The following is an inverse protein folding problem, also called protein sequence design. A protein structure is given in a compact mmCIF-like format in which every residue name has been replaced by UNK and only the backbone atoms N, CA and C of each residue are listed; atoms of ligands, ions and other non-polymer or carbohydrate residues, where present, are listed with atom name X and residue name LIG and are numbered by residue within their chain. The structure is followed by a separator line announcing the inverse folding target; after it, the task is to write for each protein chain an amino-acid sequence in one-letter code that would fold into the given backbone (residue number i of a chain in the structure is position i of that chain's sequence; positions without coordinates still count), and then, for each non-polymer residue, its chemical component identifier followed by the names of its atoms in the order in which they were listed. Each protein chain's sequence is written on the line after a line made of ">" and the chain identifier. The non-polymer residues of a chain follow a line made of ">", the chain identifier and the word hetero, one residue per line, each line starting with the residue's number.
data_IF_769170828132
#
_entry.id   IF_769170828132
#
_cell.length_a   1.000
_cell.length_b   1.000
_cell.length_c   1.000
_cell.angle_alpha   90.00
_cell.angle_beta   90.00
_cell.angle_gamma   90.00
#
_symmetry.space_group_name_H-M   'P 1'
#
loop_
_entity.id
_entity.type
_entity.pdbx_description
1 polymer ?
#
# COMPACT_ATOMS: atom_id res chain seq x y z
N UNK A 1 16.89 8.85 91.15
CA UNK A 1 17.96 7.96 90.06
C UNK A 1 17.26 7.78 88.75
N UNK A 2 18.80 7.97 88.01
CA UNK A 2 18.85 7.16 86.55
C UNK A 2 17.63 7.98 85.27
N UNK A 3 18.51 8.75 84.50
CA UNK A 3 18.59 8.93 83.20
C UNK A 3 18.80 7.98 82.47
N UNK A 4 18.83 8.03 80.98
CA UNK A 4 17.90 8.78 79.75
C UNK A 4 17.20 7.63 79.09
N UNK A 5 16.84 7.56 78.03
CA UNK A 5 16.83 8.08 76.64
C UNK A 5 16.05 7.95 75.77
N UNK A 6 15.34 9.35 75.09
CA UNK A 6 15.09 9.04 73.19
C UNK A 6 14.29 8.23 72.61
N UNK A 7 13.35 8.25 71.50
CA UNK A 7 13.60 9.42 70.21
C UNK A 7 12.31 9.80 69.86
N UNK A 8 11.87 10.45 69.53
CA UNK A 8 12.13 10.84 67.59
C UNK A 8 11.17 9.90 67.18
N UNK A 9 10.44 10.18 66.11
CA UNK A 9 10.04 10.50 65.37
C UNK A 9 8.31 10.56 64.66
N UNK A 10 7.36 11.22 64.26
CA UNK A 10 7.64 12.28 63.05
C UNK A 10 6.35 12.61 63.18
N UNK A 11 5.73 13.79 62.41
CA UNK A 11 4.61 14.56 62.14
C UNK A 11 3.55 12.98 60.69
N UNK A 12 2.39 13.35 60.67
CA UNK A 12 1.47 12.44 59.32
C UNK A 12 1.24 14.02 58.44
N UNK A 13 1.12 14.28 57.50
CA UNK A 13 0.86 14.38 56.45
C UNK A 13 0.12 14.06 55.33
N UNK A 14 -1.35 14.19 55.53
CA UNK A 14 -2.73 13.62 55.22
C UNK A 14 -2.01 14.39 53.59
N UNK A 15 -2.01 13.75 52.48
CA UNK A 15 -1.91 13.82 50.78
C UNK A 15 -3.54 12.63 50.54
N UNK A 16 -4.12 14.22 50.20
CA UNK A 16 -5.26 13.76 49.55
C UNK A 16 -5.01 12.93 47.73
N UNK A 17 -5.63 11.92 47.49
CA UNK A 17 -5.28 11.06 46.45
C UNK A 17 -5.92 11.50 45.34
N UNK A 18 -5.89 12.16 44.34
CA UNK A 18 -6.87 12.68 42.98
C UNK A 18 -7.15 11.43 42.08
N UNK A 19 -8.87 11.05 42.18
CA UNK A 19 -8.60 10.18 41.33
C UNK A 19 -8.75 10.79 40.34
N UNK A 20 -8.29 9.87 39.20
CA UNK A 20 -8.23 10.72 37.63
C UNK A 20 -8.80 9.55 37.04
N UNK A 21 -10.25 9.65 36.62
CA UNK A 21 -10.97 9.10 36.18
C UNK A 21 -10.72 8.65 34.59
N UNK A 22 -10.14 7.53 34.38
CA UNK A 22 -9.66 6.40 33.11
C UNK A 22 -11.11 5.89 32.42
N UNK A 23 -11.33 7.15 31.41
CA UNK A 23 -12.57 6.91 30.50
C UNK A 23 -11.98 5.59 30.07
N UNK A 24 -13.03 4.86 29.81
CA UNK A 24 -12.82 3.14 28.63
C UNK A 24 -12.74 3.64 27.63
N UNK A 25 -11.55 3.26 27.13
CA UNK A 25 -11.07 2.94 26.23
C UNK A 25 -12.69 2.16 25.16
N UNK A 26 -13.21 2.69 24.28
CA UNK A 26 -13.99 1.73 23.78
C UNK A 26 -13.55 0.38 22.68
N UNK A 27 -14.31 -0.45 22.14
CA UNK A 27 -13.72 -1.84 22.07
C UNK A 27 -12.84 -1.31 20.83
N UNK A 28 -11.17 -1.45 20.66
CA UNK A 28 -11.08 -1.76 19.21
C UNK A 28 -11.42 -2.51 18.36
N UNK A 29 -12.10 -1.55 17.23
CA UNK A 29 -12.57 -2.80 16.07
C UNK A 29 -11.60 -2.83 15.34
N UNK A 30 -11.06 -4.33 15.91
CA UNK A 30 -10.42 -5.07 14.91
C UNK A 30 -11.16 -5.55 13.44
N UNK A 31 -10.49 -4.83 12.48
CA UNK A 31 -10.97 -4.67 10.84
C UNK A 31 -11.01 -6.59 10.36
N UNK A 32 -11.88 -6.48 9.63
CA UNK A 32 -12.06 -7.77 8.97
C UNK A 32 -11.00 -8.23 8.61
N UNK A 33 -10.37 -9.51 9.16
CA UNK A 33 -9.88 -10.62 8.37
C UNK A 33 -10.06 -11.39 7.04
N UNK A 34 -9.18 -11.56 6.61
CA UNK A 34 -10.10 -11.89 4.58
C UNK A 34 -8.72 -12.67 4.48
N UNK A 35 -9.34 -13.99 4.35
CA UNK A 35 -8.50 -14.86 3.93
C UNK A 35 -9.06 -15.70 2.85
N UNK A 36 -10.19 -15.54 1.83
CA UNK A 36 -10.83 -15.70 1.05
C UNK A 36 -9.41 -15.09 -0.29
N UNK A 37 -9.69 -15.97 -1.59
CA UNK A 37 -8.59 -15.76 -2.53
C UNK A 37 -8.59 -14.20 -3.16
N UNK A 38 -9.96 -13.85 -3.44
CA UNK A 38 -10.73 -12.65 -4.02
C UNK A 38 -11.16 -11.94 -3.10
N UNK A 39 -11.06 -12.22 -1.48
CA UNK A 39 -11.73 -11.56 -1.12
C UNK A 39 -11.64 -10.11 -0.92
N UNK A 40 -12.44 -9.55 -0.61
CA UNK A 40 -12.05 -7.33 -0.43
C UNK A 40 -13.50 -7.10 0.77
N UNK A 41 -12.73 -5.72 0.90
CA UNK A 41 -13.89 -5.21 1.63
C UNK A 41 -13.41 -3.28 1.91
N UNK A 42 -14.72 -2.88 1.54
CA UNK A 42 -14.49 -1.37 1.78
C UNK A 42 -13.69 -1.10 3.02
N UNK A 43 -13.08 0.19 3.11
CA UNK A 43 -12.13 0.99 4.39
C UNK A 43 -12.29 2.35 3.99
N UNK A 44 -12.66 3.07 4.98
CA UNK A 44 -12.75 4.64 4.97
C UNK A 44 -13.55 5.55 4.30
N UNK A 45 -14.98 4.53 3.90
CA UNK A 45 -15.77 4.95 3.18
C UNK A 45 -15.35 5.50 1.90
N UNK A 46 -13.96 4.88 1.33
CA UNK A 46 -12.95 5.38 -0.08
C UNK A 46 -12.33 4.82 -0.52
N UNK A 47 -12.19 3.73 -0.19
CA UNK A 47 -10.80 2.96 -0.28
C UNK A 47 -11.68 1.25 -0.15
N UNK A 48 -10.74 0.34 -1.17
CA UNK A 48 -10.85 -1.16 -0.80
C UNK A 48 -9.20 -1.90 -0.52
N UNK A 49 -9.48 -2.30 0.90
CA UNK A 49 -8.68 -3.57 0.90
C UNK A 49 -8.98 -4.69 0.21
N UNK A 50 -7.90 -5.85 -0.67
CA UNK A 50 -8.26 -6.93 -1.09
C UNK A 50 -7.03 -7.51 -0.70
N UNK A 51 -7.34 -8.94 -0.56
CA UNK A 51 -6.17 -10.29 -0.26
C UNK A 51 -5.85 -10.42 -1.57
N UNK A 52 -6.29 -11.01 -3.11
CA UNK A 52 -5.67 -10.81 -4.16
C UNK A 52 -5.02 -11.90 -4.27
N UNK A 53 -4.66 -13.10 -4.18
CA UNK A 53 -4.23 -14.32 -3.63
C UNK A 53 -4.18 -14.92 -5.78
N UNK A 54 -4.08 -13.98 -6.05
CA UNK A 54 -3.69 -14.53 -7.42
C UNK A 54 -2.90 -15.76 -8.19
N UNK A 55 -1.92 -15.88 -7.62
CA UNK A 55 -0.98 -16.58 -8.00
C UNK A 55 -1.06 -17.67 -7.34
N UNK A 56 -1.32 -18.00 -5.92
CA UNK A 56 -1.49 -19.01 -5.60
C UNK A 56 -2.35 -19.87 -4.84
N UNK A 57 -3.11 -20.88 -4.57
CA UNK A 57 -3.65 -22.02 -3.35
C UNK A 57 -3.72 -21.94 -1.95
N UNK A 58 -2.49 -21.77 -1.97
CA UNK A 58 -1.80 -21.92 -0.57
C UNK A 58 -2.40 -20.38 0.37
N UNK A 59 -2.19 -20.80 1.75
CA UNK A 59 -3.11 -20.02 2.46
C UNK A 59 -2.86 -18.56 2.28
N UNK A 60 -3.06 -17.77 2.48
CA UNK A 60 -2.90 -16.09 2.73
C UNK A 60 -4.00 -15.30 3.52
N UNK A 61 -4.00 -14.66 4.19
CA UNK A 61 -5.00 -13.49 5.04
C UNK A 61 -3.84 -12.24 5.12
N UNK A 62 -4.85 -11.35 5.24
CA UNK A 62 -4.96 -10.09 5.27
C UNK A 62 -5.91 -9.41 6.53
N UNK A 63 -5.26 -9.05 7.63
CA UNK A 63 -6.61 -8.56 8.69
C UNK A 63 -6.31 -6.94 7.96
N UNK A 64 -7.72 -6.30 8.12
CA UNK A 64 -8.01 -4.85 7.74
C UNK A 64 -7.64 -3.85 8.97
N UNK A 65 -7.17 -3.10 8.79
CA UNK A 65 -6.86 -2.08 9.95
C UNK A 65 -8.04 -0.76 9.75
N UNK A 66 -7.53 0.71 10.50
CA UNK A 66 -8.30 2.11 10.18
C UNK A 66 -7.62 2.57 8.86
N UNK A 67 -6.30 2.27 8.83
CA UNK A 67 -5.77 2.65 7.62
C UNK A 67 -5.02 2.25 6.51
N UNK A 68 -5.26 0.37 6.40
CA UNK A 68 -4.92 -0.10 5.48
C UNK A 68 -5.00 -1.57 6.16
N UNK A 69 -3.73 -2.65 5.86
CA UNK A 69 -3.83 -3.46 6.17
C UNK A 69 -2.32 -4.10 6.61
N UNK A 70 -2.87 -5.32 7.37
CA UNK A 70 -1.12 -6.34 7.63
C UNK A 70 -1.49 -7.77 6.75
N UNK A 71 -0.48 -8.63 6.45
CA UNK A 71 -0.74 -9.68 6.11
C UNK A 71 -0.39 -10.57 7.00
N UNK A 72 -1.07 -11.08 7.87
CA UNK A 72 -1.80 -12.56 9.22
C UNK A 72 -1.03 -13.68 8.59
N UNK A 73 -1.18 -14.02 7.50
CA UNK A 73 -0.63 -15.02 6.96
C UNK A 73 -0.34 -15.11 5.54
N UNK A 74 0.96 -16.04 5.32
CA UNK A 74 1.18 -16.20 4.14
C UNK A 74 1.89 -17.71 3.76
N UNK A 75 1.61 -18.41 2.84
CA UNK A 75 2.09 -19.92 2.83
C UNK A 75 2.69 -20.12 1.41
N UNK A 76 2.09 -18.93 0.79
CA UNK A 76 2.52 -19.22 -0.73
C UNK A 76 4.24 -19.22 -1.22
N UNK A 77 5.24 -19.70 -2.12
CA UNK A 77 6.21 -19.60 -2.55
C UNK A 77 5.89 -19.80 -3.59
N UNK A 78 6.69 -19.23 -4.44
CA UNK A 78 7.35 -18.46 -5.80
C UNK A 78 8.60 -18.35 -6.48
N UNK A 79 9.02 -18.86 -7.20
CA UNK A 79 10.40 -18.19 -8.01
C UNK A 79 10.59 -17.08 -8.47
N UNK A 80 11.66 -16.76 -7.96
CA UNK A 80 11.72 -15.31 -7.49
C UNK A 80 11.73 -14.72 -9.03
N UNK A 81 12.50 -15.38 -9.98
CA UNK A 81 12.48 -15.35 -11.27
C UNK A 81 11.52 -15.16 -12.59
N UNK A 82 10.28 -15.82 -11.60
CA UNK A 82 8.74 -15.78 -12.28
C UNK A 82 8.16 -14.71 -11.48
N UNK A 83 6.19 -14.65 -11.24
CA UNK A 83 5.41 -14.36 -11.26
C UNK A 83 4.91 -14.17 -9.13
N UNK A 84 4.89 -13.16 -8.51
CA UNK A 84 4.75 -13.65 -7.20
C UNK A 84 3.36 -14.26 -7.16
N UNK A 85 2.54 -14.57 -5.83
CA UNK A 85 2.02 -15.58 -5.34
C UNK A 85 0.44 -14.38 -5.45
N UNK A 86 0.74 -13.27 -5.05
CA UNK A 86 -0.41 -12.38 -4.76
C UNK A 86 -0.19 -11.18 -4.91
N UNK A 87 -1.16 -10.13 -4.96
CA UNK A 87 -0.74 -8.71 -4.49
C UNK A 87 -2.00 -8.17 -3.91
N UNK A 88 -1.39 -8.54 -2.63
CA UNK A 88 -2.67 -7.55 -1.20
C UNK A 88 -2.56 -6.38 -1.12
N UNK A 89 -3.68 -5.45 -1.37
CA UNK A 89 -3.46 -3.94 -1.91
C UNK A 89 -4.37 -3.42 -0.89
N UNK A 90 -4.24 -2.30 -1.38
CA UNK A 90 -5.69 -1.42 -0.69
C UNK A 90 -5.37 -0.24 -2.13
N UNK A 91 -6.93 0.53 -2.37
CA UNK A 91 -6.81 0.77 -3.58
C UNK A 91 -8.34 1.86 -3.39
N UNK A 92 -8.14 3.28 -4.66
CA UNK A 92 -8.76 4.41 -4.97
C UNK A 92 -9.39 3.56 -6.49
N UNK A 93 -10.14 3.66 -6.88
CA UNK A 93 -10.83 3.84 -8.62
C UNK A 93 -11.03 2.21 -8.15
N UNK A 94 -11.53 1.47 -9.58
CA UNK A 94 -12.12 0.52 -10.33
C UNK A 94 -11.06 -0.90 -10.50
N UNK A 95 -11.24 -2.31 -10.19
CA UNK A 95 -10.35 -3.35 -10.46
C UNK A 95 -10.93 -4.68 -10.49
N UNK A 96 -11.45 -4.85 -11.47
CA UNK A 96 -11.93 -6.28 -11.76
C UNK A 96 -13.64 -6.35 -11.56
N UNK A 97 -14.43 -4.95 -12.00
CA UNK A 97 -15.44 -4.63 -11.09
C UNK A 97 -16.15 -4.31 -10.27
N UNK A 98 -15.01 -4.24 -9.09
CA UNK A 98 -14.72 -3.79 -7.68
C UNK A 98 -14.59 -2.40 -7.53
N UNK A 99 -15.44 -1.25 -7.60
CA UNK A 99 -15.15 -0.09 -7.45
C UNK A 99 -14.83 0.38 -5.87
N UNK A 100 -13.95 1.54 -5.92
CA UNK A 100 -13.95 2.17 -4.72
C UNK A 100 -15.25 2.63 -3.81
N UNK A 101 -15.73 2.96 -2.80
CA UNK A 101 -17.10 3.92 -2.78
C UNK A 101 -16.61 5.59 -3.26
N UNK A 102 -17.91 6.03 -3.96
CA UNK A 102 -17.63 7.55 -4.25
C UNK A 102 -16.11 7.87 -4.66
N UNK A 103 -15.69 6.45 -5.69
CA UNK A 103 -14.08 6.82 -6.53
C UNK A 103 -14.67 7.93 -7.75
N UNK A 104 -13.79 8.84 -8.60
CA UNK A 104 -14.18 9.73 -9.46
C UNK A 104 -13.46 8.92 -11.15
N UNK A 105 -12.81 7.87 -10.15
CA UNK A 105 -12.41 6.94 -11.50
C UNK A 105 -13.40 6.10 -12.44
N UNK A 106 -12.71 5.30 -13.42
CA UNK A 106 -12.18 6.27 -14.37
C UNK A 106 -12.56 7.47 -14.60
N UNK A 107 -11.47 8.11 -14.77
CA UNK A 107 -10.75 9.36 -15.29
C UNK A 107 -10.39 10.13 -16.50
N UNK A 108 -10.64 10.50 -17.57
CA UNK A 108 -9.06 10.59 -18.94
C UNK A 108 -8.37 11.13 -18.35
N UNK A 109 -7.54 10.99 -18.28
CA UNK A 109 -5.76 11.71 -18.04
C UNK A 109 -5.79 13.04 -18.56
N UNK A 110 -5.86 13.11 -19.80
CA UNK A 110 -5.87 14.66 -20.01
C UNK A 110 -6.93 16.19 -19.13
N UNK A 111 -7.99 15.82 -18.64
CA UNK A 111 -9.03 16.40 -18.00
C UNK A 111 -8.86 16.09 -16.12
N UNK A 112 -7.65 15.63 -15.93
CA UNK A 112 -7.18 15.19 -14.86
C UNK A 112 -6.53 16.85 -14.14
N UNK A 113 -6.94 17.54 -12.96
CA UNK A 113 -6.14 18.35 -12.95
C UNK A 113 -5.24 18.27 -11.53
N UNK A 114 -5.45 16.75 -10.52
CA UNK A 114 -4.80 16.89 -9.71
C UNK A 114 -5.01 15.40 -9.09
N UNK A 115 -3.89 14.67 -9.23
CA UNK A 115 -3.75 13.28 -8.88
C UNK A 115 -2.93 13.07 -7.40
N UNK A 116 -3.28 13.04 -6.32
CA UNK A 116 -2.27 13.17 -5.23
C UNK A 116 -2.40 11.60 -4.42
N UNK A 117 -1.41 10.90 -3.85
CA UNK A 117 -1.48 9.53 -3.18
C UNK A 117 -0.06 9.71 -2.31
N UNK A 118 -0.72 9.00 -0.78
CA UNK A 118 0.21 9.03 -0.03
C UNK A 118 0.39 7.88 1.06
N UNK A 119 1.16 6.94 1.02
CA UNK A 119 1.43 5.48 1.70
C UNK A 119 2.05 5.78 2.80
N UNK A 120 2.08 5.20 4.22
CA UNK A 120 2.79 4.64 4.64
C UNK A 120 2.99 2.76 5.13
N UNK A 121 4.38 2.12 4.79
CA UNK A 121 4.52 0.70 4.85
C UNK A 121 5.30 0.54 6.41
N UNK A 122 4.96 -0.31 6.50
CA UNK A 122 5.66 -1.15 7.79
C UNK A 122 6.50 -2.52 6.77
N UNK A 123 7.91 -2.43 6.63
CA UNK A 123 8.67 -2.69 5.62
C UNK A 123 9.50 -4.02 6.66
N UNK A 124 9.33 -4.21 7.80
CA UNK A 124 10.26 -4.99 8.97
C UNK A 124 10.35 -6.40 8.68
N UNK A 125 8.90 -6.74 7.95
CA UNK A 125 8.75 -8.54 7.72
C UNK A 125 10.07 -9.48 6.83
N UNK A 126 10.58 -10.28 7.22
CA UNK A 126 11.23 -10.92 6.36
C UNK A 126 10.45 -11.48 5.12
N UNK A 127 11.89 -11.69 4.05
CA UNK A 127 11.09 -12.91 2.88
C UNK A 127 11.61 -12.44 1.57
N UNK A 128 11.25 -12.61 0.40
CA UNK A 128 11.09 -12.34 -1.12
C UNK A 128 10.13 -11.76 -1.47
N UNK A 129 10.03 -10.25 -1.36
CA UNK A 129 9.08 -9.13 -1.78
C UNK A 129 8.93 -8.26 -2.41
N UNK A 130 8.43 -7.06 -2.48
CA UNK A 130 8.69 -5.72 -2.68
C UNK A 130 7.60 -5.08 -2.09
N UNK A 131 7.82 -3.86 -1.61
CA UNK A 131 6.65 -3.41 -1.60
C UNK A 131 6.02 -2.07 -2.74
N UNK A 132 4.88 -1.91 -3.42
CA UNK A 132 4.76 -1.54 -4.60
C UNK A 132 3.65 -1.14 -4.73
N UNK A 133 3.33 0.48 -5.70
CA UNK A 133 2.17 0.81 -6.10
C UNK A 133 1.98 0.08 -7.23
N UNK A 134 0.62 0.04 -7.88
CA UNK A 134 -0.06 -0.29 -8.89
C UNK A 134 -0.47 0.37 -9.30
N UNK A 135 -0.34 1.30 -10.78
CA UNK A 135 -1.71 2.00 -11.37
C UNK A 135 -1.57 1.83 -12.50
N UNK A 136 -2.96 1.94 -12.81
CA UNK A 136 -3.62 0.83 -13.99
C UNK A 136 -4.30 1.99 -15.30
N UNK A 137 -3.83 2.20 -16.48
CA UNK A 137 -4.21 2.79 -17.38
C UNK A 137 -4.91 1.82 -18.56
N UNK A 138 -6.13 2.76 -18.86
CA UNK A 138 -6.71 1.77 -20.22
C UNK A 138 -6.99 3.32 -21.60
N UNK A 139 -7.37 2.53 -22.65
CA UNK A 139 -7.77 3.46 -23.75
C UNK A 139 -9.14 4.32 -23.45
N UNK A 140 -10.43 2.91 -22.79
CA UNK A 140 -11.08 3.05 -22.64
C UNK A 140 -11.52 3.31 -20.69
N UNK A 141 -12.44 4.08 -20.67
CA UNK A 141 -13.22 3.80 -19.06
C UNK A 141 -13.20 2.96 -18.60
N UNK A 142 -12.33 1.91 -18.37
CA UNK A 142 -12.35 0.67 -18.08
C UNK A 142 -12.43 0.49 -15.99
N UNK A 143 -14.18 -0.57 -15.82
CA UNK A 143 -13.86 -1.09 -14.62
C UNK A 143 -13.82 -2.15 -14.64
N UNK A 144 -13.44 -3.15 -15.37
CA UNK A 144 -13.55 -4.73 -15.25
C UNK A 144 -12.73 -4.92 -16.29
N UNK A 145 -12.21 -6.46 -16.22
CA UNK A 145 -11.07 -6.73 -17.07
C UNK A 145 -9.29 -6.57 -17.19
N UNK A 146 -8.44 -6.71 -17.44
CA UNK A 146 -6.99 -5.97 -17.86
C UNK A 146 -7.44 -5.00 -18.63
N UNK A 147 -6.06 -4.17 -17.70
CA UNK A 147 -5.89 -2.44 -18.47
C UNK A 147 -5.10 -2.88 -19.43
N UNK A 148 -5.03 -1.83 -20.42
CA UNK A 148 -3.91 -2.08 -21.70
C UNK A 148 -2.36 -1.35 -20.63
N UNK A 149 -2.15 -0.66 -19.73
CA UNK A 149 -1.08 0.06 -19.81
C UNK A 149 -1.00 -0.34 -17.21
N UNK A 150 0.10 -0.68 -17.36
CA UNK A 150 0.45 -1.22 -15.78
C UNK A 150 1.53 -0.10 -14.97
N UNK A 151 1.39 1.06 -14.13
CA UNK A 151 2.52 1.98 -13.94
C UNK A 151 3.20 1.07 -12.19
N UNK A 152 4.54 0.56 -11.97
CA UNK A 152 4.50 0.19 -11.23
C UNK A 152 5.61 1.18 -10.40
N UNK A 153 5.41 0.93 -9.29
CA UNK A 153 6.46 1.94 -8.54
C UNK A 153 6.86 1.33 -7.19
N UNK A 154 8.01 0.72 -7.03
CA UNK A 154 8.72 -0.40 -5.96
C UNK A 154 9.26 0.78 -5.15
N UNK A 155 8.94 0.77 -4.02
CA UNK A 155 9.15 1.55 -3.01
C UNK A 155 10.32 0.59 -1.96
N UNK A 156 10.12 -0.67 -2.15
CA UNK A 156 11.25 -1.41 -1.38
C UNK A 156 11.38 -3.15 -2.27
N UNK A 157 12.65 -3.66 -2.00
CA UNK A 157 12.51 -4.43 -2.77
C UNK A 157 13.46 -5.14 -1.60
N UNK A 158 13.24 -6.90 -1.03
CA UNK A 158 13.76 -7.58 -0.38
C UNK A 158 13.84 -8.64 -1.76
N UNK A 159 15.04 -9.31 -1.49
CA UNK A 159 15.74 -10.85 -1.91
C UNK A 159 15.96 -10.17 -3.15
N UNK A 160 16.35 -11.64 -4.11
CA UNK A 160 16.65 -11.50 -5.78
C UNK A 160 15.48 -11.97 -6.91
N UNK A 161 14.58 -10.59 -6.41
CA UNK A 161 13.80 -9.97 -7.68
C UNK A 161 14.03 -8.96 -8.49
N UNK A 162 12.96 -8.89 -9.47
CA UNK A 162 13.31 -7.55 -10.70
C UNK A 162 11.91 -7.49 -10.93
N UNK A 163 11.54 -6.37 -11.83
CA UNK A 163 10.36 -6.18 -12.65
C UNK A 163 9.94 -6.27 -14.18
N UNK A 164 9.14 -6.44 -14.12
CA UNK A 164 9.16 -7.29 -15.63
C UNK A 164 9.85 -6.39 -16.71
N UNK A 165 10.24 -7.49 -17.75
CA UNK A 165 10.79 -6.36 -18.38
C UNK A 165 12.44 -6.43 -18.26
N UNK A 166 12.88 -5.49 -18.94
CA UNK A 166 14.08 -4.74 -18.85
C UNK A 166 14.41 -3.23 -18.59
N UNK A 167 15.92 -3.51 -18.03
CA UNK A 167 16.30 -1.80 -17.35
C UNK A 167 16.08 -1.18 -18.34
N UNK A 168 15.75 0.08 -18.70
CA UNK A 168 15.79 0.72 -19.87
C UNK A 168 16.68 2.07 -19.64
N UNK A 169 16.77 2.81 -17.95
CA UNK A 169 17.83 3.31 -17.59
C UNK A 169 17.00 4.09 -16.23
N UNK A 170 17.31 5.10 -15.97
CA UNK A 170 16.89 5.98 -14.78
C UNK A 170 15.99 7.44 -15.22
N UNK A 171 15.11 7.57 -14.45
CA UNK A 171 14.26 8.98 -14.35
C UNK A 171 14.48 9.73 -12.96
N UNK A 172 14.10 11.03 -13.13
CA UNK A 172 13.90 11.57 -11.91
C UNK A 172 12.38 12.22 -11.79
N UNK A 173 11.68 11.58 -10.94
CA UNK A 173 9.92 11.68 -11.12
C UNK A 173 9.44 12.02 -9.69
N UNK A 174 8.56 12.92 -9.15
CA UNK A 174 8.36 13.25 -8.30
C UNK A 174 9.43 13.90 -7.46
N UNK A 175 10.54 14.16 -7.60
CA UNK A 175 11.77 14.82 -7.09
C UNK A 175 12.92 13.58 -6.65
N UNK A 176 12.58 12.39 -7.28
CA UNK A 176 13.39 11.18 -6.48
C UNK A 176 14.38 10.47 -7.54
N UNK A 177 14.84 9.86 -7.69
CA UNK A 177 15.76 8.71 -8.93
C UNK A 177 15.24 7.81 -8.59
N UNK A 178 14.92 7.48 -9.74
CA UNK A 178 14.53 5.74 -10.29
C UNK A 178 15.08 5.14 -11.14
N UNK A 179 15.57 3.64 -10.90
CA UNK A 179 15.60 3.14 -11.94
C UNK A 179 14.57 2.49 -12.47
N UNK A 180 14.53 2.36 -14.34
CA UNK A 180 13.11 2.51 -15.01
C UNK A 180 13.61 1.01 -15.78
N UNK A 181 12.27 0.51 -15.59
CA UNK A 181 11.75 -1.17 -16.73
C UNK A 181 10.95 -0.94 -17.28
N UNK A 182 10.94 -1.71 -18.36
CA UNK A 182 9.89 -1.64 -19.59
C UNK A 182 10.02 -2.94 -19.65
N UNK A 183 8.44 -3.57 -19.75
CA UNK A 183 8.29 -5.11 -21.09
C UNK A 183 7.09 -4.66 -20.94
N UNK A 184 6.25 -6.25 -20.96
CA UNK A 184 4.79 -6.69 -20.51
C UNK A 184 5.02 -7.88 -20.37
N UNK A 185 3.92 -8.28 -19.47
CA UNK A 185 3.53 -9.58 -18.72
C UNK A 185 3.12 -10.88 -19.71
N UNK A 186 2.86 -10.36 -21.17
CA UNK A 186 2.33 -10.86 -21.88
C UNK A 186 0.50 -10.85 -21.98
N UNK A 187 -0.08 -9.79 -21.18
CA UNK A 187 -1.14 -9.63 -21.29
C UNK A 187 -1.57 -8.07 -21.46
N UNK A 188 -0.69 -7.27 -20.35
CA UNK A 188 -0.50 -5.52 -20.46
C UNK A 188 0.93 -5.02 -20.94
N UNK A 189 1.62 -4.13 -21.02
CA UNK A 189 2.20 -3.23 -20.58
C UNK A 189 2.51 -2.82 -19.51
N UNK A 190 3.69 -2.91 -18.98
CA UNK A 190 4.42 -2.64 -17.61
C UNK A 190 5.83 -1.51 -17.81
N UNK A 191 5.60 -0.34 -17.53
CA UNK A 191 6.45 0.72 -17.11
C UNK A 191 6.65 0.63 -15.63
N UNK A 192 8.23 0.54 -14.97
CA UNK A 192 8.35 -0.01 -13.34
C UNK A 192 9.39 0.93 -13.12
N UNK A 193 9.22 1.62 -11.55
CA UNK A 193 10.14 2.68 -11.13
C UNK A 193 10.54 2.14 -9.43
N UNK A 194 11.65 1.96 -9.66
CA UNK A 194 12.48 0.93 -8.89
C UNK A 194 13.52 2.17 -7.81
N UNK A 195 12.62 2.08 -6.88
CA UNK A 195 13.80 3.25 -5.50
C UNK A 195 15.17 2.32 -5.21
N UNK A 196 16.22 3.13 -5.43
CA UNK A 196 17.61 3.17 -4.90
C UNK A 196 17.86 2.74 -3.36
N UNK A 197 16.76 2.95 -3.10
CA UNK A 197 16.89 2.66 -1.49
C UNK A 197 15.13 2.65 -0.75
N UNK A 198 14.98 1.99 0.33
CA UNK A 198 13.55 1.52 0.80
C UNK A 198 12.57 3.03 1.34
N UNK A 199 11.48 3.32 0.51
CA UNK A 199 11.08 3.80 1.30
C UNK A 199 9.64 3.89 1.83
N UNK A 200 9.75 3.66 2.99
CA UNK A 200 8.67 3.22 4.05
C UNK A 200 7.87 4.64 4.20
N UNK A 201 7.54 5.56 4.50
CA UNK A 201 6.31 6.69 3.70
C UNK A 201 6.94 7.61 2.50
N UNK A 202 6.14 8.10 2.41
CA UNK A 202 5.91 9.01 1.07
C UNK A 202 4.46 9.71 0.31
N UNK A 203 4.61 11.09 -0.11
CA UNK A 203 3.33 11.61 -0.43
C UNK A 203 3.47 12.02 -1.87
N UNK A 204 3.01 11.98 -2.76
CA UNK A 204 3.24 12.38 -4.47
C UNK A 204 2.11 12.58 -5.46
N UNK A 205 2.51 13.26 -6.55
CA UNK A 205 1.98 13.32 -7.57
C UNK A 205 1.88 11.73 -8.44
N UNK A 206 0.47 11.36 -8.92
CA UNK A 206 0.37 10.68 -9.43
C UNK A 206 0.89 10.61 -10.83
N UNK A 207 0.41 11.87 -11.23
CA UNK A 207 0.67 12.28 -12.91
C UNK A 207 2.03 12.25 -13.07
N UNK A 208 2.77 12.70 -12.03
CA UNK A 208 4.34 12.70 -11.87
C UNK A 208 4.77 11.42 -13.53
N UNK A 209 4.19 10.49 -13.00
CA UNK A 209 4.79 8.82 -13.27
C UNK A 209 3.54 8.75 -14.74
N UNK A 210 2.42 9.13 -14.36
CA UNK A 210 1.91 9.47 -15.83
C UNK A 210 1.91 10.08 -17.10
N UNK A 211 2.49 11.30 -16.83
CA UNK A 211 3.32 11.92 -17.35
C UNK A 211 4.81 11.73 -17.99
N UNK A 212 5.24 10.74 -17.23
CA UNK A 212 6.91 10.40 -17.69
C UNK A 212 6.31 9.01 -18.35
N UNK A 213 5.07 8.06 -18.18
CA UNK A 213 5.19 6.98 -19.09
C UNK A 213 4.46 7.91 -20.66
N UNK A 214 3.85 9.06 -20.67
CA UNK A 214 3.32 9.58 -21.65
C UNK A 214 4.44 10.22 -22.81
N UNK A 215 5.15 10.41 -22.13
CA UNK A 215 6.28 11.07 -22.89
C UNK A 215 7.59 10.00 -23.47
N UNK A 216 7.33 8.78 -22.91
CA UNK A 216 7.96 7.40 -23.56
C UNK A 216 7.08 7.05 -24.45
N UNK A 217 5.75 7.52 -24.95
CA UNK A 217 5.04 7.59 -25.80
C UNK A 217 4.05 6.17 -25.75
N UNK A 218 3.98 5.86 -24.49
CA UNK A 218 2.99 4.26 -24.21
C UNK A 218 1.27 4.45 -24.36
N UNK A 219 1.50 6.12 -24.01
CA UNK A 219 -0.07 6.39 -23.81
C UNK A 219 -0.45 7.83 -23.80
N UNK A 220 -1.45 8.33 -24.10
CA UNK A 220 -2.06 9.64 -24.84
C UNK A 220 -2.56 9.93 -23.23
N UNK A 221 -3.34 11.04 -23.96
CA UNK A 221 -3.86 11.98 -22.71
C UNK A 221 -5.83 11.91 -22.97
N UNK A 222 -5.90 11.11 -24.11
CA UNK A 222 -7.27 10.61 -24.23
C UNK A 222 -7.35 9.25 -23.38
N UNK A 223 -6.25 8.40 -22.73
CA UNK A 223 -7.01 7.33 -21.76
C UNK A 223 -6.93 7.64 -20.86
N UNK A 224 -7.65 6.89 -20.14
CA UNK A 224 -7.99 6.66 -18.49
C UNK A 224 -7.04 6.43 -17.21
N UNK A 225 -6.98 6.83 -16.24
CA UNK A 225 -6.84 6.60 -14.90
C UNK A 225 -7.82 5.98 -14.38
N UNK A 226 -7.17 4.41 -13.97
CA UNK A 226 -9.02 3.04 -13.45
C UNK A 226 -8.47 2.97 -12.32
N UNK A 227 -7.36 2.83 -11.49
CA UNK A 227 -7.27 3.00 -10.16
C UNK A 227 -5.66 3.27 -9.80
N UNK A 228 -5.11 3.58 -8.48
CA UNK A 228 -4.36 3.58 -7.91
C UNK A 228 -4.54 3.09 -6.62
N UNK A 229 -3.42 1.88 -6.44
CA UNK A 229 -3.40 0.44 -5.59
C UNK A 229 -1.82 1.19 -5.12
N UNK A 230 -2.02 0.34 -3.60
CA UNK A 230 -0.58 0.10 -2.74
C UNK A 230 -0.79 -0.97 -2.14
N UNK A 231 0.25 -1.88 -2.00
CA UNK A 231 0.36 -2.67 -1.67
C UNK A 231 2.04 -3.65 -1.52
N UNK A 232 1.93 -5.13 -1.67
CA UNK A 232 2.87 -5.72 -1.73
C UNK A 232 2.83 -7.10 -2.66
N UNK A 233 3.71 -7.12 -3.54
CA UNK A 233 4.07 -8.53 -3.99
C UNK A 233 4.95 -9.78 -3.53
N UNK A 234 4.66 -10.72 -2.76
CA UNK A 234 5.28 -11.41 -1.77
C UNK A 234 5.49 -12.47 -2.73
N UNK A 235 6.80 -13.11 -2.99
CA UNK A 235 6.98 -14.48 -3.47
C UNK A 235 7.24 -15.75 -2.29
N UNK A 236 7.75 -15.35 -1.46
CA UNK A 236 8.68 -15.92 -0.36
C UNK A 236 7.95 -14.78 1.47
N UNK A 237 7.27 -15.51 2.03
CA UNK A 237 6.92 -15.30 3.03
C UNK A 237 6.48 -13.62 3.13
N UNK A 238 6.78 -12.43 3.80
CA UNK A 238 5.75 -11.34 4.06
C UNK A 238 4.78 -11.21 5.13
N UNK A 239 4.63 -12.38 5.85
CA UNK A 239 3.72 -12.01 7.28
C UNK A 239 4.10 -10.85 8.30
N UNK A 240 3.67 -9.79 8.80
CA UNK A 240 3.95 -8.57 9.16
C UNK A 240 3.97 -7.61 8.26
N UNK A 241 3.88 -7.88 7.59
CA UNK A 241 4.11 -6.54 6.15
C UNK A 241 2.84 -5.88 6.40
N UNK A 242 2.50 -4.69 6.12
CA UNK A 242 1.67 -3.76 6.85
C UNK A 242 1.40 -2.41 5.58
N UNK A 243 0.50 -1.86 5.04
CA UNK A 243 -0.34 -0.97 4.97
C UNK A 243 -0.37 -0.23 5.85
N UNK A 244 0.43 0.50 6.34
CA UNK A 244 -0.46 1.45 8.34
C UNK A 244 -0.99 2.65 7.87
N UNK A 245 -1.06 3.11 6.17
CA UNK A 245 -1.50 4.58 6.32
C UNK A 245 -1.83 4.89 4.88
N UNK A 246 -3.08 4.85 3.66
CA UNK A 246 -3.62 5.38 2.67
C UNK A 246 -3.97 6.55 2.11
N UNK A 247 -3.95 7.06 1.51
CA UNK A 247 -4.50 8.14 0.71
C UNK A 247 -4.57 8.27 -0.80
N UNK A 248 -5.55 8.10 -1.59
CA UNK A 248 -5.43 8.57 -3.06
C UNK A 248 -7.04 9.82 -3.38
N UNK A 249 -6.32 10.64 -4.12
CA UNK A 249 -7.55 11.30 -4.67
C UNK A 249 -7.33 11.64 -6.46
N UNK A 250 -8.52 11.60 -6.71
CA UNK A 250 -7.71 12.38 -8.54
C UNK A 250 -9.25 13.22 -8.51
N UNK A 251 -8.77 14.39 -9.29
CA UNK A 251 -9.90 15.82 -9.39
C UNK A 251 -9.60 15.98 -11.11
N UNK A 252 -10.77 16.26 -11.39
CA UNK A 252 -10.79 17.19 -12.81
C UNK A 252 -10.18 18.24 -13.11
N UNK A 253 -10.55 18.82 -13.79
CA UNK A 253 -10.57 19.98 -14.14
C UNK A 253 -11.68 20.78 -14.15
#
# INVERSE_FOLDING_TARGET
>A
MRRPLQALLAAGLLAAAGITGLAPAGPAQAGARICDRYGSTPIGGRYVVMNNRWGTRAEQCVDVTRGGFTITSQQGVADPGGAPVSYPAIFYGCHYGNCSPGTDLPLQVGSIAEATSSVGYDLRAAGTHNAAYDIWLDPAPRTNGVNAQEIMIWFDRQGSIQPVGSRVGTATVGGRGWEVWQGGNGVNAVVSYVAPAPIARWSFSVLDFVNDVRSRGAITGSWYLTSIQAGFEPWIGGTGLAVTSFSATCARR
#
